data_IF_264164392119
#
_entry.id   IF_264164392119
#
_cell.length_a   1.000
_cell.length_b   1.000
_cell.length_c   1.000
_cell.angle_alpha   90.00
_cell.angle_beta   90.00
_cell.angle_gamma   90.00
#
_symmetry.space_group_name_H-M   'P 1'
#
loop_
_entity.id
_entity.type
_entity.pdbx_description
1 polymer ?
#
# COMPACT_ATOMS: atom_id res chain seq x y z
N UNK A 1 -6.43 7.67 16.85
CA UNK A 1 -5.33 6.87 15.93
C UNK A 1 -3.99 7.56 17.59
N UNK A 2 -3.62 8.76 17.74
CA UNK A 2 -2.92 9.19 18.72
C UNK A 2 -3.05 8.17 20.35
N UNK A 3 -4.35 8.37 21.16
CA UNK A 3 -4.60 7.55 22.30
C UNK A 3 -4.31 6.44 21.80
N UNK A 4 -4.86 5.21 20.74
CA UNK A 4 -4.80 4.15 20.95
C UNK A 4 -2.72 3.79 20.35
N UNK A 5 -2.22 4.75 20.17
CA UNK A 5 -0.54 4.63 19.95
C UNK A 5 0.21 4.62 21.30
N UNK A 6 -0.63 5.54 22.10
CA UNK A 6 -0.12 5.86 23.65
C UNK A 6 -0.46 4.67 24.39
N UNK A 7 -1.39 4.01 24.45
CA UNK A 7 -2.19 3.35 25.04
C UNK A 7 -1.38 1.81 24.42
N UNK A 8 -1.12 1.43 23.66
CA UNK A 8 0.12 -0.10 23.20
C UNK A 8 1.45 0.49 23.86
N UNK A 9 1.96 1.84 23.82
CA UNK A 9 3.08 1.97 23.92
C UNK A 9 3.10 1.91 26.11
N UNK A 10 2.05 1.91 26.74
CA UNK A 10 2.18 1.85 28.10
C UNK A 10 1.95 1.07 28.27
N UNK A 11 1.39 -0.44 27.29
CA UNK A 11 1.57 -2.07 27.43
C UNK A 11 2.34 -2.77 27.06
N UNK A 12 3.55 -1.75 26.82
CA UNK A 12 4.99 -2.27 25.84
C UNK A 12 4.83 -2.81 24.81
N UNK A 13 3.34 -2.42 24.17
CA UNK A 13 3.37 -3.28 22.70
C UNK A 13 3.45 -2.40 21.57
N UNK A 14 3.39 -2.60 20.67
CA UNK A 14 3.19 -1.73 18.95
C UNK A 14 2.37 -1.93 18.38
N UNK A 15 1.71 -1.49 17.48
CA UNK A 15 0.26 -0.95 16.45
C UNK A 15 0.80 -1.00 14.80
N UNK A 16 -0.03 -1.61 13.99
CA UNK A 16 0.45 -1.56 12.96
C UNK A 16 -0.40 -0.65 12.00
N UNK A 17 -1.27 -0.33 10.81
CA UNK A 17 -2.32 0.30 10.32
C UNK A 17 -1.98 -0.14 9.28
N UNK A 18 -3.28 0.92 8.42
CA UNK A 18 -3.31 0.81 6.92
C UNK A 18 -3.16 2.29 6.84
N UNK A 19 -2.19 2.35 5.45
CA UNK A 19 -1.11 3.37 4.23
C UNK A 19 -2.41 3.37 3.49
N UNK A 20 -3.56 4.78 2.95
CA UNK A 20 -3.69 4.94 1.60
C UNK A 20 -3.09 5.87 1.22
N UNK A 21 -2.94 5.84 0.07
CA UNK A 21 -2.41 6.52 -1.20
C UNK A 21 -2.65 6.81 -2.58
N UNK A 22 -3.22 8.16 -2.72
CA UNK A 22 -3.58 8.37 -3.79
C UNK A 22 -2.65 9.54 -4.74
N UNK A 23 -2.33 9.05 -5.72
CA UNK A 23 -2.14 9.99 -6.81
C UNK A 23 -2.96 10.50 -7.79
N UNK A 24 -2.80 11.99 -7.94
CA UNK A 24 -3.96 12.45 -8.66
C UNK A 24 -3.46 13.05 -10.04
N UNK A 25 -3.74 13.66 -10.88
CA UNK A 25 -3.16 14.06 -11.90
C UNK A 25 -2.55 13.13 -13.23
N UNK A 26 -2.40 11.59 -12.65
CA UNK A 26 -1.62 10.67 -13.07
C UNK A 26 -2.43 10.91 -15.12
N UNK A 27 -1.28 10.69 -15.75
CA UNK A 27 -1.59 10.65 -16.94
C UNK A 27 -2.27 8.74 -17.71
N UNK A 28 -3.61 8.88 -18.53
CA UNK A 28 -4.02 8.01 -19.01
C UNK A 28 -3.54 7.08 -19.52
N UNK A 29 -3.21 5.99 -19.82
CA UNK A 29 -2.51 5.21 -20.53
C UNK A 29 -1.44 4.71 -20.07
N UNK A 30 -0.93 4.95 -19.22
CA UNK A 30 0.36 4.41 -18.18
C UNK A 30 -0.11 2.81 -18.04
N UNK A 31 0.84 2.19 -18.07
CA UNK A 31 0.78 0.35 -17.85
C UNK A 31 0.76 -0.41 -18.92
N UNK A 32 0.64 -1.72 -18.92
CA UNK A 32 1.02 -3.02 -19.62
C UNK A 32 0.58 -3.68 -19.24
N UNK A 33 -1.08 -4.69 -20.27
CA UNK A 33 -2.12 -5.81 -18.84
C UNK A 33 -1.38 -7.03 -18.59
N UNK A 34 -0.22 -7.40 -19.09
CA UNK A 34 0.19 -8.24 -18.31
C UNK A 34 1.55 -8.67 -17.89
N UNK A 35 2.67 -8.25 -18.27
CA UNK A 35 3.93 -8.39 -17.62
C UNK A 35 4.49 -6.99 -16.69
N UNK A 36 3.66 -5.70 -16.92
CA UNK A 36 3.90 -4.96 -16.00
C UNK A 36 3.16 -3.73 -15.94
N UNK A 37 1.88 -4.57 -15.71
CA UNK A 37 0.94 -3.71 -15.27
C UNK A 37 1.19 -2.62 -13.89
N UNK A 38 0.71 -1.59 -14.00
CA UNK A 38 0.05 -0.53 -12.53
C UNK A 38 0.51 -1.40 -11.34
N UNK A 39 -0.39 -1.90 -11.21
CA UNK A 39 -1.05 -2.98 -9.53
C UNK A 39 0.50 -3.54 -9.90
N UNK A 40 1.03 -4.50 -10.83
CA UNK A 40 1.96 -5.50 -10.54
C UNK A 40 3.47 -4.38 -10.40
N UNK A 41 3.87 -3.56 -10.49
CA UNK A 41 4.66 -2.78 -10.30
C UNK A 41 5.12 -1.98 -8.94
N UNK A 42 3.67 -1.51 -8.74
CA UNK A 42 3.53 -0.69 -7.77
C UNK A 42 3.60 -1.71 -6.22
N UNK A 43 2.67 -3.15 -6.67
CA UNK A 43 2.83 -4.04 -5.32
C UNK A 43 4.08 -4.39 -5.16
N UNK A 44 4.91 -4.79 -6.48
CA UNK A 44 6.34 -5.45 -6.12
C UNK A 44 7.29 -4.21 -5.09
N UNK A 45 7.17 -2.72 -5.44
CA UNK A 45 7.82 -1.70 -4.64
C UNK A 45 7.56 -1.76 -3.33
N UNK A 46 5.71 -1.69 -3.34
CA UNK A 46 5.34 -1.72 -2.07
C UNK A 46 5.46 -2.88 -0.73
N UNK A 47 5.80 -4.04 -1.57
CA UNK A 47 6.30 -5.42 -0.88
C UNK A 47 7.71 -5.23 -0.56
N UNK A 48 8.19 -4.69 -1.12
CA UNK A 48 9.81 -3.93 -0.76
C UNK A 48 10.09 -3.47 0.46
N UNK A 49 9.23 -2.71 0.95
CA UNK A 49 8.96 -1.24 1.47
C UNK A 49 8.80 -2.63 3.33
N UNK A 50 9.60 -2.62 4.25
CA UNK A 50 10.00 -3.35 5.29
C UNK A 50 8.33 -3.08 6.03
N UNK A 51 8.12 -4.10 6.79
CA UNK A 51 6.93 -4.16 7.14
C UNK A 51 5.51 -3.92 6.52
N UNK A 52 5.24 -4.08 5.33
CA UNK A 52 4.17 -4.51 4.47
C UNK A 52 3.82 -5.69 4.34
N UNK A 53 2.52 -5.85 4.27
CA UNK A 53 2.15 -7.12 4.54
C UNK A 53 1.18 -7.22 3.25
N UNK A 54 0.06 -6.18 2.99
CA UNK A 54 -0.51 -6.32 1.71
C UNK A 54 -0.74 -5.65 1.18
N UNK A 55 -1.17 -5.47 0.37
CA UNK A 55 -1.57 -4.15 -0.99
C UNK A 55 -2.75 -4.15 -1.58
N UNK A 56 -3.90 -3.30 -1.88
CA UNK A 56 -4.85 -3.48 -2.37
C UNK A 56 -5.18 -2.23 -3.17
N UNK A 57 -5.86 -2.19 -4.50
CA UNK A 57 -6.06 -1.10 -5.12
C UNK A 57 -7.68 -0.62 -5.40
N UNK A 58 -8.26 0.62 -5.06
CA UNK A 58 -9.35 1.17 -5.56
C UNK A 58 -10.41 0.62 -3.82
N UNK A 59 -11.61 -0.05 -4.42
CA UNK A 59 -12.25 -1.06 -3.33
C UNK A 59 -11.59 -1.66 -2.34
N UNK A 60 -10.06 -2.25 -3.18
CA UNK A 60 -9.82 -3.29 -2.53
C UNK A 60 -10.58 -5.01 -2.12
N UNK A 61 -10.21 -4.94 -1.27
CA UNK A 61 -10.56 -6.68 -0.66
C UNK A 61 -12.31 -6.46 -1.11
N UNK A 62 -12.57 -5.50 -0.17
CA UNK A 62 -14.34 -5.27 -0.41
C UNK A 62 -14.65 -5.20 -2.14
N UNK A 63 -14.11 -5.43 -2.74
CA UNK A 63 -14.46 -5.26 -4.25
C UNK A 63 -14.96 -7.18 -4.64
N UNK A 64 -14.46 -8.18 -3.70
CA UNK A 64 -14.88 -9.25 -4.07
C UNK A 64 -16.21 -9.80 -3.55
N UNK A 65 -17.31 -8.87 -2.76
CA UNK A 65 -18.67 -8.38 -2.26
C UNK A 65 -19.30 -7.98 -2.99
N UNK A 66 -19.02 -7.14 -4.02
CA UNK A 66 -19.69 -5.94 -4.97
C UNK A 66 -20.25 -7.12 -6.06
N UNK A 67 -21.67 -7.25 -7.01
CA UNK A 67 -21.70 -7.54 -8.28
C UNK A 67 -21.08 -6.82 -9.31
N UNK A 68 -21.01 -7.11 -10.38
CA UNK A 68 -20.29 -6.20 -11.78
C UNK A 68 -21.14 -5.11 -12.07
N UNK A 69 -22.05 -5.31 -11.48
CA UNK A 69 -22.70 -3.85 -12.15
C UNK A 69 -22.48 -2.65 -10.94
N UNK A 70 -21.58 -2.99 -9.84
CA UNK A 70 -21.53 -2.41 -8.77
C UNK A 70 -19.95 -1.77 -8.83
N UNK A 71 -19.19 -3.10 -9.43
CA UNK A 71 -17.61 -2.82 -9.25
C UNK A 71 -17.64 -2.08 -10.55
N UNK A 72 -17.74 -1.97 -11.53
CA UNK A 72 -17.46 -1.45 -12.79
C UNK A 72 -17.65 0.03 -12.75
N UNK A 73 -16.88 0.87 -12.77
CA UNK A 73 -16.68 2.26 -13.09
C UNK A 73 -17.47 3.01 -14.17
N UNK A 74 -18.47 3.03 -13.84
CA UNK A 74 -19.56 4.01 -15.23
C UNK A 74 -18.76 4.96 -15.90
N UNK A 75 -19.01 5.22 -17.10
CA UNK A 75 -18.01 6.37 -17.88
C UNK A 75 -19.43 7.18 -17.94
N UNK A 76 -18.69 8.44 -18.09
CA UNK A 76 -19.61 10.02 -18.27
C UNK A 76 -18.25 10.91 -18.76
N UNK A 77 -18.89 11.91 -19.75
CA UNK A 77 -18.08 13.10 -20.17
C UNK A 77 -18.42 14.17 -19.35
N UNK A 78 -17.33 14.90 -18.79
CA UNK A 78 -17.41 16.43 -18.26
C UNK A 78 -16.23 17.32 -18.84
N UNK A 79 -17.28 18.32 -19.93
CA UNK A 79 -16.11 18.89 -20.67
C UNK A 79 -14.88 18.49 -20.88
N UNK A 80 -15.30 17.89 -22.16
CA UNK A 80 -14.68 17.27 -23.09
C UNK A 80 -13.79 15.91 -22.71
N UNK A 81 -14.06 16.12 -21.29
CA UNK A 81 -12.83 15.14 -20.50
C UNK A 81 -13.33 13.63 -20.07
N UNK A 82 -13.06 12.28 -20.48
CA UNK A 82 -14.03 10.79 -20.33
C UNK A 82 -13.65 10.62 -18.21
N UNK A 83 -14.47 10.50 -17.76
CA UNK A 83 -14.36 10.64 -16.29
C UNK A 83 -15.51 9.57 -16.08
N UNK A 84 -15.50 8.91 -14.33
CA UNK A 84 -16.20 7.78 -13.97
C UNK A 84 -16.95 8.96 -12.66
N UNK A 85 -18.50 7.62 -12.73
CA UNK A 85 -19.04 7.93 -11.41
C UNK A 85 -18.58 7.13 -10.34
N UNK A 86 -17.91 6.41 -10.21
CA UNK A 86 -17.07 5.71 -9.19
C UNK A 86 -15.42 5.87 -9.49
N UNK A 87 -14.82 4.87 -8.51
CA UNK A 87 -13.90 5.16 -8.40
C UNK A 87 -12.87 3.69 -8.09
N UNK A 88 -13.53 2.88 -7.71
CA UNK A 88 -13.77 1.00 -7.05
C UNK A 88 -12.57 0.67 -7.82
N UNK A 89 -11.78 0.54 -9.03
CA UNK A 89 -10.72 0.13 -9.59
C UNK A 89 -9.28 0.97 -9.25
N UNK A 90 -9.77 1.92 -8.61
CA UNK A 90 -8.69 2.57 -7.82
C UNK A 90 -7.64 3.51 -9.04
N UNK A 91 -8.48 3.66 -10.67
CA UNK A 91 -7.73 4.68 -11.32
C UNK A 91 -6.60 3.26 -12.42
N UNK A 92 -7.05 2.07 -12.00
CA UNK A 92 -6.41 1.05 -13.34
C UNK A 92 -7.44 0.49 -13.67
N UNK A 93 -7.36 -0.18 -14.71
CA UNK A 93 -8.51 -0.94 -15.17
C UNK A 93 -7.72 -1.68 -16.31
N UNK A 94 -7.75 -3.26 -16.51
CA UNK A 94 -6.49 -3.83 -16.90
C UNK A 94 -5.11 -3.47 -17.11
N UNK A 95 -4.66 -3.39 -16.17
CA UNK A 95 -3.35 -3.21 -16.13
C UNK A 95 -2.54 -1.83 -16.41
N UNK A 96 -4.05 -0.48 -16.40
CA UNK A 96 -3.38 0.43 -17.37
C UNK A 96 -4.58 1.35 -16.66
N UNK A 97 -3.56 2.90 -16.75
CA UNK A 97 -4.00 3.81 -15.71
C UNK A 97 -5.15 4.74 -16.72
N UNK A 98 -6.69 5.32 -16.29
CA UNK A 98 -7.92 5.83 -17.05
C UNK A 98 -8.00 7.15 -16.78
N UNK A 99 -7.16 8.11 -16.12
CA UNK A 99 -7.63 9.26 -15.95
C UNK A 99 -8.23 9.59 -14.62
N UNK A 100 -8.60 8.37 -13.96
CA UNK A 100 -8.80 8.86 -12.58
C UNK A 100 -7.85 8.77 -11.38
N UNK A 101 -8.14 9.17 -10.36
CA UNK A 101 -6.96 9.12 -9.24
C UNK A 101 -6.41 7.45 -8.68
N UNK A 102 -5.37 7.33 -8.83
CA UNK A 102 -4.58 6.10 -8.42
C UNK A 102 -5.29 5.85 -6.90
N UNK A 103 -5.85 5.08 -6.81
CA UNK A 103 -5.78 4.99 -5.41
C UNK A 103 -5.28 3.05 -4.98
N UNK A 104 -4.82 2.70 -3.52
CA UNK A 104 -4.26 2.00 -3.02
C UNK A 104 -3.97 2.03 -1.53
N UNK A 105 -3.72 0.83 -1.03
CA UNK A 105 -3.98 0.76 0.45
C UNK A 105 -2.47 -0.17 0.78
N UNK A 106 -1.23 0.05 1.22
CA UNK A 106 -1.00 -0.79 2.23
C UNK A 106 -0.73 -1.19 3.38
N UNK A 107 -0.88 -2.00 4.00
CA UNK A 107 -1.38 -3.07 5.39
C UNK A 107 0.02 -2.99 5.84
N UNK A 108 0.75 -2.31 6.87
CA UNK A 108 1.90 -1.95 7.81
C UNK A 108 1.87 -2.95 9.45
N UNK A 109 2.68 -3.90 9.29
CA UNK A 109 2.37 -4.83 10.43
C UNK A 109 3.37 -4.00 11.62
N UNK A 110 2.89 -4.75 12.92
CA UNK A 110 3.00 -4.05 13.92
C UNK A 110 4.82 -4.21 14.02
N UNK A 111 5.43 -3.37 15.17
CA UNK A 111 7.03 -3.29 14.76
C UNK A 111 7.15 -4.44 15.76
N UNK A 112 7.77 -5.71 15.43
CA UNK A 112 8.05 -6.76 15.91
C UNK A 112 8.94 -6.54 16.91
N UNK A 113 9.75 -5.46 17.59
CA UNK A 113 10.91 -5.05 18.64
C UNK A 113 9.83 -4.61 19.76
N UNK A 114 8.76 -5.21 20.70
CA UNK A 114 8.34 -4.86 21.84
C UNK A 114 8.53 -5.21 23.68
N UNK A 115 8.65 -4.49 24.12
CA UNK A 115 8.61 -4.51 25.65
C UNK A 115 8.50 -6.41 26.43
N UNK A 116 7.22 -6.52 25.40
CA UNK A 116 6.62 -7.44 26.58
C UNK A 116 7.33 -9.09 25.88
N UNK A 117 7.66 -9.68 26.79
CA UNK A 117 8.72 -11.05 26.70
C UNK A 117 8.02 -11.84 25.77
N UNK A 118 8.62 -12.44 24.47
CA UNK A 118 8.34 -13.62 23.47
C UNK A 118 9.24 -14.41 23.49
N UNK A 119 8.62 -15.82 23.04
CA UNK A 119 9.48 -17.26 22.67
C UNK A 119 10.19 -16.70 21.69
N UNK A 120 11.25 -17.69 21.65
CA UNK A 120 12.42 -17.79 20.16
C UNK A 120 13.36 -18.76 20.91
N UNK A 121 14.13 -18.98 20.57
CA UNK A 121 15.32 -19.54 19.86
C UNK A 121 16.77 -19.28 20.51
N UNK A 122 17.53 -19.82 20.93
CA UNK A 122 19.05 -19.70 20.83
C UNK A 122 19.45 -20.74 20.10
N UNK A 123 20.26 -20.03 18.70
CA UNK A 123 20.99 -20.88 17.57
C UNK A 123 21.54 -21.38 18.08
N UNK A 124 22.86 -20.56 18.56
CA UNK A 124 24.00 -21.33 19.87
C UNK A 124 24.26 -22.84 20.51
N UNK A 125 22.96 -22.63 21.39
CA UNK A 125 22.33 -23.41 22.33
C UNK A 125 21.40 -24.85 22.12
N UNK A 126 20.60 -24.53 20.59
CA UNK A 126 19.55 -25.14 19.75
C UNK A 126 18.68 -25.31 20.87
N UNK A 127 18.54 -24.35 21.53
CA UNK A 127 17.13 -24.70 22.41
C UNK A 127 16.27 -23.20 22.79
N UNK A 128 14.78 -24.23 23.20
CA UNK A 128 14.14 -23.19 23.78
C UNK A 128 14.07 -21.39 24.35
N UNK A 129 13.90 -20.66 23.90
CA UNK A 129 14.06 -19.46 25.39
C UNK A 129 12.98 -18.52 25.02
N UNK A 130 13.63 -17.36 26.22
CA UNK A 130 12.83 -16.31 25.90
C UNK A 130 13.62 -14.96 25.80
N UNK A 131 12.77 -13.89 24.73
CA UNK A 131 13.61 -12.74 25.16
C UNK A 131 12.77 -11.48 25.16
N UNK A 132 13.52 -10.67 26.04
CA UNK A 132 12.81 -9.41 26.08
C UNK A 132 13.65 -8.07 26.09
N UNK A 133 13.20 -7.27 24.80
CA UNK A 133 14.00 -6.51 23.77
C UNK A 133 13.90 -5.01 25.18
N UNK A 134 14.67 -4.17 25.59
CA UNK A 134 14.63 -3.26 25.92
C UNK A 134 15.54 -2.01 25.48
N UNK A 135 14.23 -0.81 25.82
CA UNK A 135 15.39 0.24 25.23
C UNK A 135 13.92 1.11 24.16
N UNK A 136 14.32 2.27 23.63
CA UNK A 136 13.50 2.85 22.90
C UNK A 136 13.19 2.06 21.49
N UNK A 137 11.75 1.84 21.61
CA UNK A 137 11.00 1.52 20.33
C UNK A 137 10.14 2.54 19.96
N UNK A 138 9.55 1.91 18.62
CA UNK A 138 8.48 2.50 18.11
C UNK A 138 7.43 2.27 18.12
N UNK A 139 6.16 2.45 19.20
CA UNK A 139 4.80 1.58 19.45
C UNK A 139 4.04 1.85 18.03
N UNK A 140 4.40 2.64 17.12
CA UNK A 140 3.73 2.31 15.40
C UNK A 140 4.67 3.13 14.34
N UNK A 141 5.03 2.62 13.69
CA UNK A 141 5.91 3.20 12.67
C UNK A 141 5.04 3.75 11.34
N UNK A 142 3.61 3.84 11.44
CA UNK A 142 2.46 3.84 10.38
C UNK A 142 2.78 5.23 9.68
N UNK A 143 2.61 6.44 10.40
CA UNK A 143 3.01 7.91 10.21
C UNK A 143 4.10 7.96 9.31
N UNK A 144 5.43 7.00 9.92
CA UNK A 144 6.69 7.24 9.14
C UNK A 144 6.73 6.42 7.95
N UNK A 145 5.50 5.61 7.11
CA UNK A 145 5.44 4.79 6.65
C UNK A 145 5.05 5.69 5.40
N UNK A 146 3.93 6.79 5.70
CA UNK A 146 3.68 7.80 4.77
C UNK A 146 4.48 8.12 3.59
N UNK A 147 5.09 9.20 3.81
CA UNK A 147 6.56 9.66 2.94
C UNK A 147 7.00 8.24 1.66
N UNK A 148 7.26 7.04 2.75
CA UNK A 148 7.61 6.07 1.79
C UNK A 148 6.99 5.06 1.25
N UNK A 149 5.79 5.43 1.46
CA UNK A 149 4.50 5.13 0.41
C UNK A 149 4.58 5.71 -0.83
N UNK A 150 4.63 6.96 -0.52
CA UNK A 150 4.35 7.99 -1.78
C UNK A 150 5.13 7.91 -2.39
N UNK A 151 6.57 8.03 -1.64
CA UNK A 151 8.18 8.04 -2.61
C UNK A 151 7.85 6.16 -3.50
N UNK A 152 8.20 4.92 -3.42
CA UNK A 152 7.38 3.61 -4.10
C UNK A 152 6.66 4.30 -5.12
N UNK A 153 5.16 4.84 -5.27
CA UNK A 153 4.24 5.32 -5.50
C UNK A 153 4.70 6.11 -6.90
N UNK A 154 5.82 7.28 -6.68
CA UNK A 154 6.25 8.30 -7.91
C UNK A 154 7.23 7.69 -8.13
N UNK A 155 7.96 6.61 -7.83
CA UNK A 155 9.08 5.86 -8.41
C UNK A 155 8.65 5.59 -9.51
N UNK A 156 7.50 3.82 -8.99
CA UNK A 156 6.82 3.11 -10.31
C UNK A 156 6.04 4.07 -11.26
N UNK A 157 4.98 5.36 -10.82
CA UNK A 157 4.56 6.38 -11.70
C UNK A 157 5.62 6.90 -12.75
N UNK A 158 6.68 6.86 -12.33
CA UNK A 158 7.80 7.63 -13.41
C UNK A 158 8.50 6.54 -13.95
N UNK A 159 8.90 5.68 -13.76
CA UNK A 159 9.18 4.49 -14.88
C UNK A 159 8.07 4.20 -15.68
N UNK A 160 7.19 4.72 -15.76
CA UNK A 160 6.07 4.40 -16.57
C UNK A 160 6.41 5.42 -17.74
N UNK A 161 6.45 6.63 -17.28
CA UNK A 161 6.87 8.08 -17.63
C UNK A 161 8.23 7.93 -18.49
N UNK A 162 9.28 7.50 -18.00
CA UNK A 162 10.39 7.13 -18.64
C UNK A 162 10.22 6.18 -19.87
N UNK A 163 9.54 5.60 -19.88
CA UNK A 163 9.75 4.35 -20.68
C UNK A 163 8.48 4.59 -22.13
N UNK A 164 7.56 5.53 -21.46
CA UNK A 164 6.55 6.02 -23.04
C UNK A 164 7.36 7.41 -23.82
N UNK A 165 8.06 8.08 -22.70
CA UNK A 165 8.85 9.25 -23.95
C UNK A 165 10.20 9.04 -24.70
N UNK A 166 10.23 7.12 -24.87
CA UNK A 166 11.33 6.84 -25.61
C UNK A 166 10.61 6.25 -26.72
N UNK A 167 9.31 6.52 -27.04
CA UNK A 167 8.41 5.87 -28.30
C UNK A 167 8.26 7.27 -29.47
N UNK A 168 8.06 8.24 -29.09
CA UNK A 168 8.21 9.36 -29.72
C UNK A 168 9.35 9.73 -31.21
#
# INVERSE_FOLDING_TARGET
MKETVLAAMEQADSLGGIIECAAINVPEGLGDPFFDSVESRLSHLLFSIPSVKGVEFGAGFDIANMKGSEANDQLYIKDGVVKTYTNNNGGIIGGITYGMPLIFRAAIKPTPSIGIEQRTVDIKENKNTSIQITGRHDPCIVPRGLPVIEAAAALALLDYMLFESRVE
#
